data_IF_027869243274
#
_entry.id   IF_027869243274
#
_cell.length_a   1.000
_cell.length_b   1.000
_cell.length_c   1.000
_cell.angle_alpha   90.00
_cell.angle_beta   90.00
_cell.angle_gamma   90.00
#
_symmetry.space_group_name_H-M   'P 1'
#
loop_
_entity.id
_entity.type
_entity.pdbx_description
1 polymer ?
#
# COMPACT_ATOMS: atom_id res chain seq x y z
N UNK A 1 -7.38 37.55 14.24
CA UNK A 1 -6.05 36.92 15.09
C UNK A 1 -6.17 35.39 14.81
N UNK A 2 -5.14 34.62 14.27
CA UNK A 2 -5.09 33.46 14.29
C UNK A 2 -3.93 33.15 15.54
N UNK A 3 -4.49 32.50 16.60
CA UNK A 3 -3.73 32.16 17.02
C UNK A 3 -2.42 30.91 16.85
N UNK A 4 -1.12 31.52 16.44
CA UNK A 4 -0.22 30.41 16.53
C UNK A 4 -0.44 29.49 17.66
N UNK A 5 -0.62 27.99 17.15
CA UNK A 5 -0.72 27.19 17.86
C UNK A 5 1.19 26.88 17.88
N UNK A 6 1.36 26.66 19.28
CA UNK A 6 2.42 26.78 19.66
C UNK A 6 2.37 25.02 19.56
N UNK A 7 2.89 24.53 18.50
CA UNK A 7 3.28 23.38 17.92
C UNK A 7 4.61 23.18 18.72
N UNK A 8 4.79 22.29 19.64
CA UNK A 8 5.91 22.09 20.03
C UNK A 8 7.39 21.75 19.00
N UNK A 9 7.78 23.08 18.27
CA UNK A 9 8.50 22.60 16.91
C UNK A 9 10.02 21.98 18.03
N UNK A 10 9.68 20.37 18.66
CA UNK A 10 10.84 19.31 18.97
C UNK A 10 12.03 20.20 17.91
N UNK A 11 13.06 20.76 18.35
CA UNK A 11 14.05 21.17 17.75
C UNK A 11 15.30 19.81 17.62
N UNK A 12 16.66 19.78 17.88
CA UNK A 12 17.12 18.25 17.74
C UNK A 12 18.06 18.33 19.08
N UNK A 13 16.87 18.21 19.80
CA UNK A 13 17.59 18.49 21.45
C UNK A 13 17.05 16.99 22.34
N UNK A 14 17.91 15.98 22.10
CA UNK A 14 17.92 15.13 22.53
C UNK A 14 17.02 13.80 21.36
N UNK A 15 17.59 13.73 20.58
CA UNK A 15 17.28 12.69 19.06
C UNK A 15 17.78 11.81 19.50
N UNK A 16 17.00 10.59 19.39
CA UNK A 16 17.13 8.85 20.37
C UNK A 16 17.61 8.42 18.95
N UNK A 17 17.23 8.79 17.67
CA UNK A 17 17.32 7.89 16.78
C UNK A 17 18.44 8.94 15.40
N UNK A 18 19.43 7.99 15.14
CA UNK A 18 20.45 8.47 13.93
C UNK A 18 19.83 9.20 12.90
N UNK A 19 18.61 9.02 12.44
CA UNK A 19 18.00 9.24 11.09
C UNK A 19 16.51 9.73 11.66
N UNK A 20 16.38 10.87 11.78
CA UNK A 20 15.20 11.50 12.32
C UNK A 20 14.17 11.02 11.16
N UNK A 21 14.10 10.89 9.87
CA UNK A 21 13.02 10.69 8.84
C UNK A 21 12.81 9.60 9.43
N UNK A 22 13.49 8.73 9.87
CA UNK A 22 12.50 6.86 10.22
C UNK A 22 11.44 6.79 10.78
N UNK A 23 10.72 8.19 11.74
CA UNK A 23 9.69 8.41 12.01
C UNK A 23 8.63 8.20 10.95
N UNK A 24 8.97 9.16 9.82
CA UNK A 24 8.15 8.65 8.65
C UNK A 24 7.72 7.18 8.03
N UNK A 25 8.64 5.81 8.79
CA UNK A 25 8.29 4.90 8.79
C UNK A 25 6.99 4.48 9.37
N UNK A 26 6.83 5.22 10.61
CA UNK A 26 5.36 5.29 11.39
C UNK A 26 4.27 5.76 10.83
N UNK A 27 4.75 6.80 10.38
CA UNK A 27 3.47 7.50 9.54
C UNK A 27 3.36 6.72 8.75
N UNK A 28 3.89 6.09 7.96
CA UNK A 28 3.68 5.56 6.63
C UNK A 28 2.79 4.09 7.07
N UNK A 29 3.00 3.58 8.16
CA UNK A 29 2.32 2.55 8.99
C UNK A 29 0.74 3.06 9.36
N UNK A 30 0.42 4.41 9.90
CA UNK A 30 -0.74 4.95 10.12
C UNK A 30 -1.29 5.40 8.76
N UNK A 31 -0.91 5.38 7.76
CA UNK A 31 -1.45 5.12 6.26
C UNK A 31 -2.50 4.27 6.23
N UNK A 32 -1.20 2.94 5.77
CA UNK A 32 -2.30 2.09 5.92
C UNK A 32 -3.03 1.35 6.99
N UNK A 33 -3.45 1.79 8.35
CA UNK A 33 -4.05 1.67 9.58
C UNK A 33 -5.20 2.92 8.98
N UNK A 34 -5.18 3.83 8.22
CA UNK A 34 -5.87 4.55 7.97
C UNK A 34 -6.88 3.77 6.72
N UNK A 35 -6.21 3.01 5.84
CA UNK A 35 -6.68 2.43 4.60
C UNK A 35 -7.58 1.34 5.01
N UNK A 36 -7.23 0.43 6.11
CA UNK A 36 -8.04 -0.06 6.60
C UNK A 36 -9.32 -0.26 7.47
N UNK A 37 -9.39 0.97 7.90
CA UNK A 37 -10.49 1.69 8.67
C UNK A 37 -11.49 2.52 7.15
N UNK A 38 -10.92 2.98 6.16
CA UNK A 38 -11.86 3.91 5.15
C UNK A 38 -11.97 2.69 4.17
N UNK A 39 -11.26 1.98 3.69
CA UNK A 39 -11.39 1.33 2.09
C UNK A 39 -12.70 0.38 1.83
N UNK A 40 -13.51 -0.17 2.70
CA UNK A 40 -14.51 -0.66 2.91
C UNK A 40 -15.67 0.34 2.15
N UNK A 41 -15.99 1.49 3.00
CA UNK A 41 -16.74 2.60 2.92
C UNK A 41 -16.64 3.02 1.85
N UNK A 42 -15.17 3.56 1.67
CA UNK A 42 -14.57 4.24 0.32
C UNK A 42 -15.26 3.73 -1.17
N UNK A 43 -15.28 2.34 -1.25
CA UNK A 43 -15.64 1.24 -2.29
C UNK A 43 -17.15 1.35 -2.31
N UNK A 44 -17.92 1.16 -1.60
CA UNK A 44 -19.19 1.46 -1.07
C UNK A 44 -19.83 2.51 -1.81
N UNK A 45 -19.73 3.78 -1.28
CA UNK A 45 -19.59 4.86 -1.87
C UNK A 45 -19.38 5.07 -3.26
N UNK A 46 -18.12 4.46 -3.68
CA UNK A 46 -17.35 4.49 -5.31
C UNK A 46 -19.27 3.53 -6.04
N UNK A 47 -18.77 2.57 -5.36
CA UNK A 47 -19.29 1.38 -6.49
C UNK A 47 -21.01 2.51 -6.38
N UNK A 48 -21.85 2.78 -5.78
CA UNK A 48 -23.28 3.00 -5.55
C UNK A 48 -23.42 4.25 -5.98
N UNK A 49 -22.10 5.20 -6.31
CA UNK A 49 -22.49 6.89 -6.99
C UNK A 49 -22.29 6.35 -8.45
N UNK A 50 -21.47 5.48 -8.95
CA UNK A 50 -21.19 5.46 -9.95
C UNK A 50 -22.29 4.19 -11.01
N UNK A 51 -22.78 3.80 -10.38
CA UNK A 51 -23.76 2.31 -10.98
C UNK A 51 -24.73 3.06 -11.80
N UNK A 52 -25.05 3.18 -13.41
CA UNK A 52 -25.77 3.36 -14.34
C UNK A 52 -27.07 2.51 -14.00
N UNK A 53 -26.43 1.41 -14.24
CA UNK A 53 -27.34 -0.12 -14.03
C UNK A 53 -28.60 0.18 -12.60
N UNK A 54 -30.17 0.13 -12.50
CA UNK A 54 -30.73 -0.13 -11.60
C UNK A 54 -30.05 -0.82 -10.51
N UNK A 55 -29.71 -0.16 -9.30
CA UNK A 55 -29.55 -0.57 -7.91
C UNK A 55 -30.29 -1.78 -7.59
N UNK A 56 -31.35 -1.89 -7.58
CA UNK A 56 -31.93 -2.98 -7.50
C UNK A 56 -33.68 -2.99 -7.88
N UNK A 57 -33.93 -3.95 -7.82
CA UNK A 57 -35.78 -4.23 -8.18
C UNK A 57 -36.59 -3.24 -7.44
N UNK A 58 -36.41 -2.67 -6.17
CA UNK A 58 -36.75 -1.91 -5.21
C UNK A 58 -36.36 -0.72 -5.56
N UNK A 59 -35.16 0.11 -6.02
CA UNK A 59 -34.50 1.28 -5.76
C UNK A 59 -34.29 1.51 -7.15
N UNK A 60 -34.52 2.05 -7.95
CA UNK A 60 -34.21 2.46 -9.55
C UNK A 60 -35.29 3.96 -9.48
N UNK A 61 -34.56 4.45 -10.73
CA UNK A 61 -35.16 5.58 -11.68
C UNK A 61 -34.67 6.63 -11.12
N UNK A 62 -36.09 8.10 -10.56
CA UNK A 62 -35.32 8.72 -9.31
C UNK A 62 -35.11 8.67 -7.92
N UNK A 63 -35.33 7.64 -7.45
CA UNK A 63 -34.87 7.60 -6.49
C UNK A 63 -33.65 6.75 -6.01
N UNK A 64 -33.22 6.31 -7.31
CA UNK A 64 -31.82 5.97 -7.17
C UNK A 64 -31.11 6.94 -7.72
N UNK A 65 -31.14 7.73 -8.72
CA UNK A 65 -30.07 9.13 -8.90
C UNK A 65 -30.12 10.11 -7.79
N UNK A 66 -31.79 10.57 -6.87
CA UNK A 66 -31.31 10.90 -5.51
C UNK A 66 -30.38 9.92 -4.34
N UNK A 67 -30.44 9.38 -3.76
CA UNK A 67 -29.57 8.15 -3.55
C UNK A 67 -28.07 8.45 -3.79
N UNK A 68 -27.81 8.41 -4.71
CA UNK A 68 -26.31 8.46 -5.27
C UNK A 68 -26.23 9.46 -5.26
N UNK A 69 -26.63 10.48 -5.36
CA UNK A 69 -26.43 12.22 -4.84
C UNK A 69 -26.12 12.27 -3.44
N UNK A 70 -26.99 11.41 -2.66
CA UNK A 70 -26.91 11.68 -1.17
C UNK A 70 -25.23 10.73 -0.55
N UNK A 71 -24.80 9.17 -1.66
CA UNK A 71 -23.87 8.98 -0.97
C UNK A 71 -22.53 9.66 -1.11
N UNK A 72 -22.64 10.50 -2.31
CA UNK A 72 -21.41 11.00 -3.37
C UNK A 72 -21.36 12.09 -2.12
N UNK A 73 -22.64 13.32 -1.69
CA UNK A 73 -22.37 14.00 -0.55
C UNK A 73 -21.72 13.55 0.51
N UNK A 74 -22.05 12.55 1.34
CA UNK A 74 -21.72 11.86 2.36
C UNK A 74 -20.24 11.53 2.26
N UNK A 75 -20.47 10.91 1.39
CA UNK A 75 -18.46 10.59 0.84
C UNK A 75 -17.70 11.87 1.02
N UNK A 76 -18.15 12.85 0.07
CA UNK A 76 -17.16 14.51 0.34
C UNK A 76 -16.75 14.46 1.67
N UNK A 77 -18.05 14.64 2.53
CA UNK A 77 -17.73 15.18 3.92
C UNK A 77 -17.61 14.11 4.88
N UNK A 78 -16.58 13.04 4.90
CA UNK A 78 -16.01 12.00 5.61
C UNK A 78 -14.38 12.75 5.29
N UNK A 79 -14.14 13.84 6.60
CA UNK A 79 -12.76 14.36 6.43
C UNK A 79 -12.01 13.92 6.88
N UNK A 80 -10.57 13.69 6.56
CA UNK A 80 -9.68 12.51 6.86
C UNK A 80 -9.79 11.30 6.19
N UNK A 81 -11.04 11.14 5.20
CA UNK A 81 -11.09 9.69 4.82
C UNK A 81 -9.98 9.54 3.73
N UNK A 82 -9.40 7.87 4.07
CA UNK A 82 -8.04 7.85 3.12
C UNK A 82 -8.53 7.22 1.79
N UNK A 83 -8.02 8.19 0.57
CA UNK A 83 -8.50 7.75 -0.67
C UNK A 83 -6.70 7.44 -1.92
N UNK A 84 -5.89 7.61 -1.08
CA UNK A 84 -5.03 7.85 -1.85
C UNK A 84 -4.68 6.08 -2.13
N UNK A 85 -4.38 6.07 -3.65
CA UNK A 85 -3.86 4.38 -3.98
C UNK A 85 -2.79 4.12 -3.71
N UNK A 86 -2.09 3.15 -3.18
CA UNK A 86 -1.45 2.59 -2.93
C UNK A 86 0.46 2.61 -3.41
N UNK A 87 0.03 2.65 -4.49
CA UNK A 87 1.51 2.77 -5.51
C UNK A 87 1.26 4.27 -5.59
N UNK A 88 0.89 5.68 -4.90
CA UNK A 88 1.36 6.75 -4.48
C UNK A 88 2.28 6.92 -2.96
N UNK A 89 1.67 5.52 -2.47
CA UNK A 89 2.33 6.09 -0.88
C UNK A 89 3.77 5.63 -1.30
N UNK A 90 4.86 6.33 -0.53
CA UNK A 90 6.24 6.19 -0.37
C UNK A 90 6.75 5.32 0.50
N UNK A 91 7.66 4.32 -0.09
CA UNK A 91 8.20 3.19 0.31
C UNK A 91 9.51 3.28 1.19
N UNK A 92 9.66 3.66 2.34
CA UNK A 92 10.69 4.01 2.93
C UNK A 92 11.49 3.04 4.11
N UNK A 93 12.32 2.41 4.06
CA UNK A 93 13.12 1.25 4.53
C UNK A 93 12.90 1.50 5.70
N UNK A 94 12.81 0.07 7.36
CA UNK A 94 12.55 0.77 8.68
C UNK A 94 14.54 0.79 8.73
N UNK A 95 15.18 0.80 8.31
CA UNK A 95 16.82 0.72 9.17
C UNK A 95 17.45 1.85 8.59
N UNK A 96 17.51 2.57 7.57
CA UNK A 96 18.10 3.70 7.49
C UNK A 96 17.30 4.57 6.45
N UNK A 97 16.17 5.10 6.50
CA UNK A 97 15.43 5.91 6.19
C UNK A 97 15.32 5.71 4.84
N UNK A 98 16.02 5.03 3.92
CA UNK A 98 16.21 5.06 2.51
C UNK A 98 14.72 4.72 1.52
N UNK A 99 14.50 5.49 0.97
CA UNK A 99 13.54 5.43 -0.23
C UNK A 99 13.62 4.33 -1.41
N UNK A 100 12.40 3.66 -1.91
CA UNK A 100 12.88 3.09 -3.40
C UNK A 100 10.99 2.85 -3.97
N UNK A 101 11.42 2.65 -5.01
CA UNK A 101 10.30 2.72 -5.65
C UNK A 101 9.60 1.43 -5.73
N UNK A 102 8.11 0.73 -5.68
CA UNK A 102 8.13 -0.91 -6.03
C UNK A 102 8.29 -1.20 -7.52
N UNK A 103 8.16 -2.52 -7.40
CA UNK A 103 8.46 -2.33 -9.51
C UNK A 103 10.20 -2.03 -9.59
N UNK A 104 10.37 -1.22 -9.20
CA UNK A 104 11.51 -1.39 -9.51
C UNK A 104 13.04 -2.18 -8.95
N UNK A 105 14.13 -2.41 -9.21
CA UNK A 105 14.97 -2.87 -9.07
C UNK A 105 15.69 -2.07 -7.82
N UNK A 106 15.42 -0.87 -7.60
CA UNK A 106 16.30 -0.48 -6.20
C UNK A 106 15.12 -0.47 -4.97
N UNK A 107 13.81 -1.12 -5.13
CA UNK A 107 13.22 -2.17 -3.35
C UNK A 107 12.86 -3.40 -3.70
N UNK A 108 13.62 -4.27 -2.23
CA UNK A 108 12.93 -5.00 -2.50
C UNK A 108 11.67 -5.82 -1.68
N UNK A 109 10.99 -6.34 -2.52
CA UNK A 109 9.59 -6.80 -1.81
C UNK A 109 9.44 -7.27 -0.43
N UNK A 110 10.05 -8.63 -0.47
CA UNK A 110 9.50 -9.04 0.51
C UNK A 110 9.86 -9.25 1.63
N UNK A 111 11.44 -8.61 1.75
CA UNK A 111 12.19 -7.83 2.88
C UNK A 111 11.30 -6.40 3.19
N UNK A 112 10.72 -5.96 2.35
CA UNK A 112 10.06 -4.44 2.34
C UNK A 112 11.65 -3.48 3.00
N UNK A 113 12.57 -3.32 1.33
CA UNK A 113 13.73 -2.84 1.95
C UNK A 113 14.36 -2.44 0.77
N UNK A 114 14.55 -1.26 1.05
CA UNK A 114 15.75 -0.61 -0.05
C UNK A 114 16.82 -1.44 -0.65
N UNK A 115 17.43 -1.41 -2.32
CA UNK A 115 18.27 -2.15 -2.69
C UNK A 115 19.70 -1.76 -1.32
N UNK A 116 19.74 -0.87 -0.99
CA UNK A 116 21.16 -0.15 -0.30
C UNK A 116 21.22 -1.00 0.80
N UNK A 117 19.90 -0.92 1.49
CA UNK A 117 19.90 -1.74 2.58
C UNK A 117 19.96 -3.43 3.10
N UNK A 118 19.74 -3.81 1.72
CA UNK A 118 19.36 -5.24 1.15
C UNK A 118 20.93 -5.71 0.89
N UNK A 119 21.45 -5.30 0.20
CA UNK A 119 23.22 -4.97 -0.48
C UNK A 119 23.68 -5.59 0.77
N UNK A 120 23.49 -4.55 2.12
CA UNK A 120 23.91 -4.31 2.99
C UNK A 120 23.85 -5.31 4.11
N UNK A 121 22.96 -5.70 4.56
CA UNK A 121 22.23 -6.97 4.90
C UNK A 121 23.18 -8.13 4.32
N UNK A 122 23.04 -8.30 3.65
CA UNK A 122 23.65 -9.53 2.54
C UNK A 122 24.89 -9.80 2.84
N UNK A 123 25.44 -8.65 2.42
CA UNK A 123 27.34 -8.69 2.45
C UNK A 123 27.44 -9.32 3.73
N UNK A 124 26.85 -8.72 4.48
CA UNK A 124 27.25 -8.75 6.28
C UNK A 124 26.57 -10.12 6.92
N UNK A 125 25.73 -10.98 6.38
CA UNK A 125 25.29 -11.91 6.56
C UNK A 125 24.35 -11.98 8.06
N UNK A 126 23.65 -10.57 7.84
CA UNK A 126 22.73 -10.30 8.73
C UNK A 126 20.93 -11.22 8.28
N UNK A 127 21.27 -11.41 6.75
CA UNK A 127 20.18 -12.14 5.91
C UNK A 127 19.94 -13.48 5.67
N UNK A 128 19.39 -14.31 5.77
CA UNK A 128 19.74 -15.57 5.50
C UNK A 128 19.19 -15.72 4.04
N UNK A 129 20.22 -15.76 3.20
CA UNK A 129 19.87 -15.47 1.58
C UNK A 129 20.55 -16.85 0.92
N UNK A 130 20.20 -17.65 -0.42
CA UNK A 130 21.18 -18.51 -1.23
C UNK A 130 21.13 -17.73 -2.41
N UNK A 131 22.87 -17.51 -2.91
CA UNK A 131 23.18 -16.74 -3.68
C UNK A 131 22.70 -17.90 -5.24
N UNK A 132 22.63 -17.48 -6.09
CA UNK A 132 22.00 -18.06 -7.15
C UNK A 132 22.91 -17.07 -8.32
N UNK A 133 23.02 -17.59 -9.60
CA UNK A 133 23.55 -17.22 -10.73
C UNK A 133 22.88 -15.68 -11.24
N UNK A 134 23.77 -14.24 -10.99
CA UNK A 134 23.54 -13.33 -11.40
C UNK A 134 22.52 -12.89 -12.74
N UNK A 135 22.63 -13.79 -13.72
CA UNK A 135 22.21 -13.81 -15.13
C UNK A 135 20.99 -15.18 -15.25
N UNK A 136 20.73 -15.11 -14.25
CA UNK A 136 19.70 -16.40 -14.66
C UNK A 136 18.50 -15.99 -13.78
N UNK A 137 17.17 -17.02 -14.12
CA UNK A 137 15.75 -16.88 -13.47
C UNK A 137 16.00 -17.43 -11.89
N UNK A 138 17.39 -17.86 -11.46
CA UNK A 138 17.45 -18.56 -10.16
C UNK A 138 17.04 -20.14 -10.22
N UNK A 139 16.61 -20.21 -8.99
CA UNK A 139 15.75 -21.98 -8.72
C UNK A 139 14.80 -22.27 -9.00
N UNK A 140 13.92 -21.53 -8.90
CA UNK A 140 12.45 -21.74 -8.94
C UNK A 140 11.93 -22.01 -10.16
N UNK A 141 10.91 -23.10 -10.17
CA UNK A 141 10.35 -23.78 -11.29
C UNK A 141 9.54 -22.89 -12.17
N UNK A 142 7.93 -22.04 -11.17
CA UNK A 142 7.72 -21.12 -11.68
C UNK A 142 8.36 -20.08 -12.59
N UNK A 143 9.54 -19.31 -12.28
CA UNK A 143 10.21 -18.16 -12.71
C UNK A 143 11.02 -18.57 -13.82
N UNK A 144 11.80 -20.17 -14.17
CA UNK A 144 12.40 -20.29 -14.89
C UNK A 144 11.14 -20.39 -16.32
N UNK A 145 10.10 -21.05 -16.19
CA UNK A 145 8.92 -21.04 -16.93
C UNK A 145 8.65 -20.34 -17.80
N UNK A 146 8.06 -18.68 -17.03
CA UNK A 146 7.42 -17.77 -18.08
C UNK A 146 7.98 -16.73 -16.51
N UNK A 147 9.40 -16.40 -16.27
CA UNK A 147 9.69 -15.15 -15.73
C UNK A 147 8.14 -14.78 -14.63
N UNK A 148 8.15 -13.20 -14.36
CA UNK A 148 7.89 -12.97 -13.13
C UNK A 148 6.30 -12.74 -13.68
N UNK A 149 5.58 -12.26 -14.84
CA UNK A 149 4.54 -12.46 -14.75
C UNK A 149 3.79 -14.17 -14.63
N UNK A 150 4.04 -14.89 -14.71
CA UNK A 150 3.96 -16.19 -14.88
C UNK A 150 4.02 -17.15 -13.55
N UNK A 151 5.04 -16.50 -12.74
CA UNK A 151 5.13 -16.44 -11.08
C UNK A 151 4.14 -16.14 -10.61
N UNK A 152 3.72 -14.53 -10.93
CA UNK A 152 2.80 -13.60 -9.98
C UNK A 152 1.32 -14.56 -10.16
N UNK A 153 1.08 -15.19 -11.79
CA UNK A 153 -0.05 -16.24 -11.81
C UNK A 153 -0.28 -17.48 -11.30
N UNK A 154 0.83 -17.97 -11.04
CA UNK A 154 1.09 -18.83 -10.08
C UNK A 154 0.45 -18.53 -8.56
N UNK A 155 1.09 -17.76 -7.83
CA UNK A 155 0.16 -16.99 -6.73
C UNK A 155 -1.03 -16.79 -6.74
N UNK A 156 -1.48 -16.02 -7.29
CA UNK A 156 -3.14 -15.53 -7.46
C UNK A 156 -4.16 -17.13 -8.02
N UNK A 157 -3.30 -18.39 -8.73
CA UNK A 157 -4.54 -19.06 -8.85
C UNK A 157 -4.51 -20.00 -7.59
N UNK A 158 -2.84 -20.07 -6.55
CA UNK A 158 -3.26 -20.53 -5.11
C UNK A 158 -4.37 -20.13 -4.16
N UNK A 159 -4.11 -18.53 -4.60
CA UNK A 159 -4.66 -17.84 -3.42
C UNK A 159 -6.40 -17.51 -3.37
N UNK A 160 -6.35 -17.94 -4.56
CA UNK A 160 -8.09 -17.65 -5.27
C UNK A 160 -8.70 -18.56 -6.22
N UNK A 161 -8.27 -18.93 -6.99
CA UNK A 161 -8.37 -19.19 -8.29
C UNK A 161 -8.70 -21.18 -7.87
N UNK A 162 -7.96 -21.49 -6.73
CA UNK A 162 -8.49 -22.87 -6.80
C UNK A 162 -9.65 -23.16 -5.49
N UNK A 163 -10.07 -21.62 -5.23
CA UNK A 163 -11.35 -22.48 -4.14
C UNK A 163 -12.93 -21.77 -5.06
N UNK A 164 -13.74 -23.24 -5.07
CA UNK A 164 -14.99 -22.50 -5.74
C UNK A 164 -15.50 -21.89 -4.95
N UNK A 165 -15.38 -20.45 -4.91
CA UNK A 165 -16.53 -20.47 -3.84
C UNK A 165 -17.84 -20.30 -3.65
N UNK A 166 -18.49 -20.45 -2.78
CA UNK A 166 -20.36 -20.82 -2.74
C UNK A 166 -20.72 -18.77 -2.44
#
# INVERSE_FOLDING_TARGET
MLRQSVGLLMRHIGQDVPKRHTHFVLESRLMYEKSFRDNWLYSVCRAVSQLDEPLSKTVSGNRQKMLQRKVTCFQYNQYGLFKVPYYRLANVDRYYAVQGVPGTREWVPYANVSYWTMNKMVRSGNLLVHRVHYTGWGTDTHLKRGGWDHRWNKVMQRNTLQYSRI
#
